data_IF_130957075602
#
_entry.id   IF_130957075602
#
_cell.length_a   1.000
_cell.length_b   1.000
_cell.length_c   1.000
_cell.angle_alpha   90.00
_cell.angle_beta   90.00
_cell.angle_gamma   90.00
#
_symmetry.space_group_name_H-M   'P 1'
#
loop_
_entity.id
_entity.type
_entity.pdbx_description
1 polymer ?
#
# COMPACT_ATOMS: atom_id res chain seq x y z
N UNK A 1 19.29 -70.95 63.87
CA UNK A 1 18.57 -71.79 63.78
C UNK A 1 16.85 -71.18 64.57
N UNK A 2 16.45 -70.97 63.44
CA UNK A 2 14.73 -70.94 63.75
C UNK A 2 14.06 -69.33 62.52
N UNK A 3 13.44 -70.22 61.51
CA UNK A 3 12.71 -69.72 60.43
C UNK A 3 11.19 -69.64 61.08
N UNK A 4 10.50 -68.52 60.95
CA UNK A 4 9.28 -68.53 60.63
C UNK A 4 8.17 -68.24 59.61
N UNK A 5 8.01 -69.18 58.45
CA UNK A 5 6.95 -69.07 57.78
C UNK A 5 5.73 -68.47 58.49
N UNK A 6 5.19 -67.12 57.53
CA UNK A 6 3.38 -66.82 58.16
C UNK A 6 3.17 -66.73 56.26
N UNK A 7 2.11 -67.80 56.19
CA UNK A 7 1.39 -67.74 55.22
C UNK A 7 0.12 -67.15 54.79
N UNK A 8 -0.79 -66.83 53.71
CA UNK A 8 -1.86 -66.91 53.33
C UNK A 8 -2.59 -65.75 53.95
N UNK A 9 -4.01 -65.40 53.47
CA UNK A 9 -4.90 -65.59 52.58
C UNK A 9 -5.76 -64.39 52.04
N UNK A 10 -5.47 -64.24 50.63
CA UNK A 10 -6.88 -64.10 49.92
C UNK A 10 -7.75 -63.00 50.31
N UNK A 11 -8.13 -62.02 49.27
CA UNK A 11 -9.07 -61.43 49.05
C UNK A 11 -9.24 -61.82 47.03
N UNK A 12 -10.04 -62.32 47.12
CA UNK A 12 -10.81 -62.42 45.78
C UNK A 12 -11.46 -61.43 45.66
N UNK A 13 -11.68 -60.34 44.72
CA UNK A 13 -13.31 -60.44 43.63
C UNK A 13 -12.69 -59.32 42.70
N UNK A 14 -12.59 -59.61 41.23
CA UNK A 14 -13.29 -59.45 39.75
C UNK A 14 -13.81 -58.07 39.69
N UNK A 15 -14.05 -57.53 38.78
CA UNK A 15 -14.33 -56.23 37.96
C UNK A 15 -15.33 -55.54 37.71
N UNK A 16 -15.96 -54.30 38.06
CA UNK A 16 -17.03 -54.04 37.52
C UNK A 16 -16.74 -52.63 36.15
N UNK A 17 -17.03 -52.65 35.67
CA UNK A 17 -17.23 -51.52 34.14
C UNK A 17 -18.26 -50.71 35.09
N UNK A 18 -17.35 -49.73 34.48
CA UNK A 18 -18.43 -48.87 33.52
C UNK A 18 -17.30 -47.35 33.35
N UNK A 19 -16.84 -47.36 32.37
CA UNK A 19 -16.34 -45.77 31.96
C UNK A 19 -17.39 -45.36 31.33
N UNK A 20 -18.58 -44.46 32.27
CA UNK A 20 -18.97 -44.00 31.50
C UNK A 20 -18.46 -42.64 31.12
N UNK A 21 -18.88 -42.91 29.33
CA UNK A 21 -18.56 -42.25 28.44
C UNK A 21 -19.83 -41.56 28.18
N UNK A 22 -20.21 -40.29 29.33
CA UNK A 22 -20.99 -39.31 29.09
C UNK A 22 -19.74 -38.40 28.15
N UNK A 23 -20.33 -38.87 27.35
CA UNK A 23 -19.91 -37.87 26.07
C UNK A 23 -20.39 -36.80 25.69
N UNK A 24 -20.12 -35.62 26.69
CA UNK A 24 -20.41 -34.29 27.06
C UNK A 24 -20.42 -33.37 25.53
N UNK A 25 -21.51 -33.22 24.85
CA UNK A 25 -21.99 -32.68 23.68
C UNK A 25 -21.24 -31.14 23.38
N UNK A 26 -21.10 -30.77 24.71
CA UNK A 26 -20.45 -29.41 25.08
C UNK A 26 -18.97 -29.36 24.70
N UNK A 27 -18.18 -30.47 24.93
CA UNK A 27 -17.13 -30.77 25.07
C UNK A 27 -16.77 -30.36 23.43
N UNK A 28 -17.26 -31.39 22.71
CA UNK A 28 -17.25 -31.47 20.77
C UNK A 28 -18.01 -29.98 19.84
N UNK A 29 -18.89 -29.52 20.83
CA UNK A 29 -19.18 -28.15 20.39
C UNK A 29 -18.29 -26.78 20.21
N UNK A 30 -17.37 -26.77 21.67
CA UNK A 30 -16.17 -26.13 22.17
C UNK A 30 -15.18 -26.09 20.91
N UNK A 31 -14.98 -27.24 20.53
CA UNK A 31 -14.30 -27.86 19.75
C UNK A 31 -14.00 -27.22 18.30
N UNK A 32 -15.66 -27.31 17.91
CA UNK A 32 -15.85 -26.16 16.56
C UNK A 32 -15.97 -25.33 16.66
N UNK A 33 -16.20 -24.75 17.93
CA UNK A 33 -16.30 -22.98 17.62
C UNK A 33 -14.55 -22.40 17.51
N UNK A 34 -13.73 -23.31 18.52
CA UNK A 34 -12.51 -22.67 18.18
C UNK A 34 -11.73 -23.61 16.73
N UNK A 35 -12.21 -24.24 15.81
CA UNK A 35 -11.83 -24.15 14.95
C UNK A 35 -11.89 -23.40 13.65
N UNK A 36 -13.32 -22.67 13.90
CA UNK A 36 -13.87 -21.58 13.21
C UNK A 36 -13.34 -20.49 13.68
N UNK A 37 -13.08 -20.11 14.90
CA UNK A 37 -12.30 -19.10 15.53
C UNK A 37 -10.78 -19.46 14.82
N UNK A 38 -10.20 -19.83 14.79
CA UNK A 38 -9.06 -20.42 14.31
C UNK A 38 -9.27 -20.00 12.53
N UNK A 39 -9.86 -20.16 11.83
CA UNK A 39 -9.85 -20.18 10.44
C UNK A 39 -10.72 -18.53 9.72
N UNK A 40 -11.38 -18.45 11.07
CA UNK A 40 -12.35 -16.34 11.10
C UNK A 40 -11.06 -15.70 11.04
N UNK A 41 -9.67 -16.07 11.54
CA UNK A 41 -8.75 -14.45 11.51
C UNK A 41 -8.05 -14.80 9.88
N UNK A 42 -7.47 -15.99 9.56
CA UNK A 42 -7.16 -16.02 8.36
C UNK A 42 -7.90 -15.68 7.11
N UNK A 43 -9.31 -15.79 7.56
CA UNK A 43 -10.18 -15.33 6.20
C UNK A 43 -10.51 -13.94 6.32
N UNK A 44 -10.62 -13.00 7.38
CA UNK A 44 -10.95 -11.68 7.57
C UNK A 44 -9.62 -11.22 7.45
N UNK A 45 -8.30 -11.72 7.42
CA UNK A 45 -7.37 -10.95 6.85
C UNK A 45 -6.67 -11.09 5.33
N UNK A 46 -7.42 -12.90 5.03
CA UNK A 46 -7.44 -12.62 3.07
C UNK A 46 -8.30 -11.73 2.38
N UNK A 47 -9.89 -11.22 3.22
CA UNK A 47 -10.95 -10.59 2.66
C UNK A 47 -9.73 -8.77 2.66
N UNK A 48 -9.88 -8.74 3.78
CA UNK A 48 -8.86 -7.35 4.06
C UNK A 48 -8.15 -6.76 3.17
N UNK A 49 -6.49 -7.95 3.45
CA UNK A 49 -6.16 -7.61 1.97
C UNK A 49 -6.25 -7.22 0.78
N UNK A 50 -7.52 -8.37 0.23
CA UNK A 50 -7.84 -8.03 -1.55
C UNK A 50 -8.37 -6.59 -1.75
N UNK A 51 -9.26 -6.27 -0.19
CA UNK A 51 -10.28 -5.48 -0.33
C UNK A 51 -8.94 -3.89 -0.58
N UNK A 52 -8.02 -3.73 0.11
CA UNK A 52 -6.60 -2.64 0.39
C UNK A 52 -6.45 -2.72 -0.62
N UNK A 53 -5.42 -3.83 -1.38
CA UNK A 53 -5.30 -3.88 -2.22
C UNK A 53 -5.49 -3.40 -3.75
N UNK A 54 -6.95 -3.91 -3.31
CA UNK A 54 -7.77 -2.84 -4.93
C UNK A 54 -7.45 -1.39 -4.49
N UNK A 55 -7.61 -0.94 -2.96
CA UNK A 55 -8.03 0.71 -2.93
C UNK A 55 -6.70 0.89 -3.31
N UNK A 56 -5.85 0.70 -2.65
CA UNK A 56 -4.06 1.18 -2.82
C UNK A 56 -4.23 1.53 -4.29
N UNK A 57 -4.52 0.05 -5.15
CA UNK A 57 -4.19 0.46 -6.97
C UNK A 57 -5.16 1.42 -7.31
N UNK A 58 -6.42 1.98 -6.50
CA UNK A 58 -7.01 3.08 -7.46
C UNK A 58 -6.04 4.12 -6.59
N UNK A 59 -5.79 4.34 -5.58
CA UNK A 59 -5.44 5.59 -5.30
C UNK A 59 -4.08 5.74 -5.64
N UNK A 60 -3.26 5.02 -6.02
CA UNK A 60 -2.32 5.15 -6.53
C UNK A 60 -1.74 5.79 -8.14
N UNK A 61 -3.26 4.99 -8.86
CA UNK A 61 -3.67 5.43 -10.74
C UNK A 61 -3.97 7.24 -10.71
N UNK A 62 -4.61 7.49 -9.32
CA UNK A 62 -5.09 8.81 -9.32
C UNK A 62 -3.92 10.08 -8.93
N UNK A 63 -3.02 9.25 -7.66
CA UNK A 63 -2.11 10.08 -7.52
C UNK A 63 -1.04 10.10 -8.88
N UNK A 64 -0.81 9.34 -9.74
CA UNK A 64 0.12 9.11 -10.80
C UNK A 64 -0.53 9.87 -11.32
N UNK A 65 -1.77 10.54 -12.26
CA UNK A 65 -2.98 11.09 -12.71
C UNK A 65 -2.73 12.74 -12.23
N UNK A 66 -2.57 12.83 -10.64
CA UNK A 66 -2.19 14.20 -10.17
C UNK A 66 -1.00 14.64 -10.70
N UNK A 67 -0.24 13.78 -10.09
CA UNK A 67 1.54 13.75 -10.36
C UNK A 67 2.34 14.20 -11.75
N UNK A 68 1.16 13.87 -12.84
CA UNK A 68 1.68 14.04 -13.94
C UNK A 68 0.87 15.42 -14.23
N UNK A 69 -0.38 15.61 -13.65
CA UNK A 69 -0.61 16.90 -14.13
C UNK A 69 0.07 18.25 -13.67
N UNK A 70 0.40 17.78 -12.31
CA UNK A 70 1.72 18.55 -11.46
C UNK A 70 2.84 18.85 -12.35
N UNK A 71 3.21 18.13 -13.06
CA UNK A 71 4.40 17.93 -13.47
C UNK A 71 4.18 18.99 -14.67
N UNK A 72 3.22 18.63 -15.81
CA UNK A 72 2.68 19.42 -16.57
C UNK A 72 2.80 21.06 -16.47
N UNK A 73 1.87 21.25 -15.27
CA UNK A 73 1.79 22.85 -15.28
C UNK A 73 3.64 23.20 -14.58
N UNK A 74 4.53 22.86 -13.89
CA UNK A 74 5.89 23.05 -13.16
C UNK A 74 6.25 23.33 -14.47
N UNK A 75 6.28 22.11 -15.87
CA UNK A 75 7.13 22.44 -16.86
C UNK A 75 6.63 23.85 -17.57
N UNK A 76 4.87 24.15 -17.77
CA UNK A 76 4.84 25.23 -18.41
C UNK A 76 4.99 26.77 -17.43
N UNK A 77 4.80 26.53 -16.42
CA UNK A 77 6.04 27.61 -15.47
C UNK A 77 6.81 27.56 -16.02
N UNK A 78 7.40 26.90 -15.92
CA UNK A 78 9.21 27.16 -15.99
C UNK A 78 9.41 27.48 -17.87
N UNK A 79 8.75 27.09 -18.79
CA UNK A 79 8.90 27.64 -19.64
C UNK A 79 8.55 29.44 -19.90
N UNK A 80 7.61 29.38 -19.03
CA UNK A 80 7.04 30.83 -18.99
C UNK A 80 8.38 32.07 -18.20
N UNK A 81 8.57 31.26 -17.14
CA UNK A 81 9.44 31.83 -16.27
C UNK A 81 11.03 32.45 -17.06
N UNK A 82 11.18 31.24 -17.51
CA UNK A 82 12.44 31.35 -18.43
C UNK A 82 12.32 32.35 -19.80
N UNK A 83 11.13 32.12 -20.45
CA UNK A 83 11.00 33.53 -21.83
C UNK A 83 10.80 34.75 -20.77
N UNK A 84 10.23 35.30 -19.70
CA UNK A 84 10.22 36.35 -18.94
C UNK A 84 11.24 36.74 -18.62
N UNK A 85 12.27 35.69 -18.09
CA UNK A 85 13.85 36.28 -18.04
C UNK A 85 14.55 36.49 -18.71
N UNK A 86 14.29 35.91 -19.75
CA UNK A 86 15.48 35.90 -21.29
C UNK A 86 14.68 37.64 -22.07
N UNK A 87 13.44 38.01 -22.09
CA UNK A 87 12.66 39.06 -22.34
C UNK A 87 13.26 40.11 -21.87
N UNK A 88 13.17 39.83 -19.96
CA UNK A 88 13.19 41.30 -19.11
C UNK A 88 14.96 41.26 -19.41
N UNK A 89 16.04 40.33 -19.31
CA UNK A 89 17.09 40.68 -19.80
C UNK A 89 17.30 41.45 -20.96
N UNK A 90 16.58 40.91 -21.86
CA UNK A 90 16.70 41.86 -23.05
C UNK A 90 16.20 42.90 -23.44
N UNK A 91 15.43 43.55 -22.29
CA UNK A 91 14.96 44.65 -22.18
C UNK A 91 15.60 45.53 -21.39
N UNK A 92 16.22 45.16 -20.86
CA UNK A 92 17.04 45.98 -19.70
C UNK A 92 18.80 46.38 -20.15
N UNK A 93 19.13 45.18 -21.11
CA UNK A 93 20.19 45.25 -21.70
C UNK A 93 20.12 47.04 -22.46
N UNK A 94 21.10 47.83 -21.94
CA UNK A 94 21.34 48.89 -22.33
C UNK A 94 21.46 49.28 -23.35
N UNK A 95 21.73 48.48 -24.65
CA UNK A 95 21.94 48.65 -25.89
C UNK A 95 20.55 47.99 -26.52
N UNK A 96 19.48 47.46 -26.37
CA UNK A 96 18.15 47.45 -26.27
C UNK A 96 17.67 48.89 -27.41
N UNK A 97 17.86 48.73 -28.65
CA UNK A 97 17.47 49.65 -29.41
C UNK A 97 16.22 49.25 -30.32
N UNK A 98 15.15 49.64 -30.06
CA UNK A 98 13.82 48.68 -30.49
C UNK A 98 13.83 49.09 -32.28
N UNK A 99 14.64 50.34 -33.21
CA UNK A 99 14.78 50.43 -34.08
C UNK A 99 15.69 49.27 -34.67
N UNK A 100 16.38 48.56 -34.18
CA UNK A 100 17.39 47.21 -34.60
C UNK A 100 16.47 45.84 -34.74
N UNK A 101 16.74 45.76 -36.14
CA UNK A 101 15.72 44.96 -36.78
C UNK A 101 16.63 43.10 -36.11
N UNK A 102 17.65 43.30 -36.01
CA UNK A 102 18.26 41.99 -35.15
C UNK A 102 17.78 41.57 -34.06
N UNK A 103 17.28 42.77 -33.15
CA UNK A 103 16.87 42.89 -31.52
C UNK A 103 15.23 42.34 -31.41
N UNK A 104 13.93 43.12 -32.54
CA UNK A 104 12.97 42.42 -32.89
C UNK A 104 12.70 40.67 -32.97
N UNK A 105 14.30 40.47 -34.09
CA UNK A 105 13.85 39.19 -34.53
C UNK A 105 14.16 38.36 -33.63
N UNK A 106 15.19 38.17 -32.31
CA UNK A 106 15.48 37.43 -31.64
C UNK A 106 14.19 37.37 -30.27
N UNK A 107 14.04 38.48 -30.46
CA UNK A 107 12.46 38.29 -29.67
C UNK A 107 11.46 38.04 -29.99
N UNK A 108 11.53 37.89 -31.25
CA UNK A 108 10.26 36.49 -31.81
C UNK A 108 10.41 35.56 -32.25
N UNK A 109 11.96 35.02 -32.21
CA UNK A 109 12.38 33.67 -32.05
C UNK A 109 12.14 33.06 -30.50
N UNK A 110 12.46 33.74 -29.72
CA UNK A 110 12.28 33.47 -28.34
C UNK A 110 11.18 33.51 -28.34
N UNK A 111 10.09 34.26 -28.28
CA UNK A 111 8.53 34.09 -28.39
C UNK A 111 8.03 32.82 -28.98
N UNK A 112 8.74 32.84 -30.57
CA UNK A 112 8.26 31.22 -31.16
C UNK A 112 8.64 30.27 -30.57
N UNK A 113 9.90 30.29 -30.14
CA UNK A 113 10.28 28.87 -29.03
C UNK A 113 9.59 27.95 -27.92
N UNK A 114 9.34 29.46 -27.29
CA UNK A 114 8.53 29.61 -25.72
C UNK A 114 6.83 29.23 -26.30
N UNK A 115 6.31 29.45 -27.27
CA UNK A 115 4.80 28.84 -28.02
C UNK A 115 5.04 27.44 -28.13
N UNK A 116 6.54 27.23 -29.19
CA UNK A 116 6.63 25.87 -29.54
C UNK A 116 6.60 24.69 -28.31
N UNK A 117 7.32 25.44 -27.06
CA UNK A 117 7.42 24.07 -26.10
C UNK A 117 6.10 23.90 -25.21
N UNK A 118 5.11 24.93 -25.53
CA UNK A 118 3.73 25.06 -25.12
C UNK A 118 3.29 24.09 -25.42
N UNK A 119 2.84 24.04 -27.30
CA UNK A 119 2.19 23.48 -28.21
C UNK A 119 2.37 22.19 -28.40
N UNK A 120 3.73 21.35 -27.79
CA UNK A 120 4.16 20.09 -28.08
C UNK A 120 3.15 19.27 -26.87
N UNK A 121 2.33 19.60 -26.25
CA UNK A 121 0.94 18.81 -25.58
C UNK A 121 0.32 19.11 -25.88
#
# INVERSE_FOLDING_TARGET
MAYALKHDNSSSSSPTMSASRTCSKAKCCFQWMKLFLSALFPLVFGIFTIVFTVQQDSIARANREQDQAQADELRKQTVYDSFIADISKLLLYCNFNRSNVNSLRDIRVKTLNALRQLDVE
#
